data_IF_313356684666
#
_entry.id   IF_313356684666
#
_cell.length_a   1.000
_cell.length_b   1.000
_cell.length_c   1.000
_cell.angle_alpha   90.00
_cell.angle_beta   90.00
_cell.angle_gamma   90.00
#
_symmetry.space_group_name_H-M   'P 1'
#
loop_
_entity.id
_entity.type
_entity.pdbx_description
1 polymer ?
#
# COMPACT_ATOMS: atom_id res chain seq x y z
N UNK A 1 4.30 18.61 -4.07
CA UNK A 1 4.92 18.41 -2.79
C UNK A 1 5.00 16.86 -2.46
N UNK A 2 6.30 16.56 -2.20
CA UNK A 2 6.72 15.22 -1.90
C UNK A 2 5.86 14.25 -1.52
N UNK A 3 5.05 13.82 -2.27
CA UNK A 3 4.01 12.88 -2.09
C UNK A 3 5.10 11.20 -2.18
N UNK A 4 5.54 11.42 -3.00
CA UNK A 4 6.05 10.40 -3.64
C UNK A 4 6.92 9.16 -2.80
N UNK A 5 7.44 9.56 -1.67
CA UNK A 5 8.44 8.67 -1.12
C UNK A 5 7.85 8.48 0.81
N UNK A 6 6.84 8.94 1.17
CA UNK A 6 6.14 8.62 2.27
C UNK A 6 5.75 7.43 2.92
N UNK A 7 6.42 6.74 3.77
CA UNK A 7 5.94 5.19 3.95
C UNK A 7 5.44 5.31 5.14
N UNK A 8 4.00 4.63 5.25
CA UNK A 8 3.77 4.42 6.78
C UNK A 8 3.53 2.94 6.95
N UNK A 9 3.48 2.83 8.36
CA UNK A 9 3.24 1.49 9.35
C UNK A 9 1.54 0.76 8.82
N UNK A 10 1.43 -0.11 9.09
CA UNK A 10 0.57 -0.86 8.65
C UNK A 10 -0.84 -0.14 9.76
N UNK A 11 -0.67 -0.25 10.69
CA UNK A 11 -1.45 0.97 11.49
C UNK A 11 -2.00 1.84 11.07
N UNK A 12 -1.07 2.78 10.47
CA UNK A 12 -1.10 4.31 10.01
C UNK A 12 -2.10 4.09 8.58
N UNK A 13 -1.54 3.41 8.06
CA UNK A 13 -2.74 2.95 6.59
C UNK A 13 -4.23 2.46 7.22
N UNK A 14 -4.68 1.91 8.49
CA UNK A 14 -5.68 1.66 8.99
C UNK A 14 -6.17 2.90 9.96
N UNK A 15 -5.58 4.17 10.44
CA UNK A 15 -5.93 5.17 10.72
C UNK A 15 -6.25 6.42 9.58
N UNK A 16 -5.95 6.37 8.47
CA UNK A 16 -6.36 6.47 7.16
C UNK A 16 -7.50 6.46 6.57
N UNK A 17 -7.82 4.99 6.06
CA UNK A 17 -8.83 4.53 5.78
C UNK A 17 -9.89 4.32 6.34
N UNK A 18 -9.55 4.17 7.81
CA UNK A 18 -10.57 3.98 9.01
C UNK A 18 -10.62 2.01 8.76
N UNK A 19 -10.54 2.06 10.31
CA UNK A 19 -10.53 0.98 11.14
C UNK A 19 -11.61 -0.08 10.87
N UNK A 20 -12.65 0.35 10.71
CA UNK A 20 -14.13 0.05 9.87
C UNK A 20 -14.22 -0.63 8.37
N UNK A 21 -13.26 0.15 7.69
CA UNK A 21 -13.35 0.00 6.28
C UNK A 21 -12.05 -1.03 6.08
N UNK A 22 -10.99 -0.74 6.87
CA UNK A 22 -9.87 -1.99 6.26
C UNK A 22 -9.51 -3.00 7.87
N UNK A 23 -10.14 -3.54 7.76
CA UNK A 23 -9.27 -5.02 8.97
C UNK A 23 -7.65 -5.33 8.90
N UNK A 24 -7.22 -5.73 10.16
CA UNK A 24 -5.73 -5.85 10.29
C UNK A 24 -5.04 -6.48 9.12
N UNK A 25 -5.74 -7.79 9.06
CA UNK A 25 -5.26 -8.68 8.25
C UNK A 25 -5.21 -8.23 7.01
N UNK A 26 -6.49 -7.75 6.48
CA UNK A 26 -6.59 -6.84 5.01
C UNK A 26 -5.54 -5.92 4.50
N UNK A 27 -5.29 -5.23 5.66
CA UNK A 27 -3.87 -3.98 6.12
C UNK A 27 -2.74 -4.73 5.62
N UNK A 28 -2.54 -5.73 6.54
CA UNK A 28 -1.24 -7.00 6.47
C UNK A 28 -1.13 -7.68 5.14
N UNK A 29 -2.13 -7.95 4.45
CA UNK A 29 -2.23 -8.24 3.21
C UNK A 29 -2.15 -7.33 1.94
N UNK A 30 -2.41 -6.50 2.14
CA UNK A 30 -2.15 -4.96 0.94
C UNK A 30 -0.78 -4.62 1.39
N UNK A 31 -0.44 -4.81 2.87
CA UNK A 31 1.23 -4.42 2.85
C UNK A 31 2.07 -4.96 2.16
N UNK A 32 2.17 -6.85 1.99
CA UNK A 32 2.82 -8.09 1.66
C UNK A 32 2.47 -7.41 0.35
N UNK A 33 1.35 -7.20 -0.15
CA UNK A 33 1.16 -7.48 -1.80
C UNK A 33 1.44 -6.37 -2.81
N UNK A 34 1.46 -4.85 -2.01
CA UNK A 34 1.93 -3.34 -2.44
C UNK A 34 3.01 -2.60 -1.97
N UNK A 35 3.01 -3.04 -0.68
CA UNK A 35 3.95 -2.49 0.55
C UNK A 35 5.84 -2.96 -0.38
N UNK A 36 6.56 -2.02 0.94
CA UNK A 36 8.08 -2.77 0.80
C UNK A 36 8.26 -3.00 2.10
N UNK A 37 9.37 -4.06 1.81
CA UNK A 37 9.82 -4.64 3.47
C UNK A 37 11.14 -3.69 3.83
N UNK A 38 11.37 -2.71 4.99
CA UNK A 38 12.44 -2.54 5.03
C UNK A 38 12.95 -3.06 6.52
N UNK A 39 14.16 -3.93 6.90
CA UNK A 39 14.24 -4.81 7.60
C UNK A 39 13.29 -5.94 7.82
N UNK A 40 12.76 -5.60 8.94
CA UNK A 40 11.60 -6.55 9.62
C UNK A 40 10.44 -6.14 9.71
N UNK A 41 10.29 -4.79 9.45
CA UNK A 41 9.18 -4.35 9.21
C UNK A 41 8.13 -4.06 7.44
N UNK A 42 7.13 -4.09 7.64
CA UNK A 42 6.18 -3.90 6.51
C UNK A 42 5.77 -2.76 6.43
N UNK A 43 5.65 -1.89 5.30
CA UNK A 43 5.25 -0.37 4.91
C UNK A 43 4.86 -0.42 4.16
N UNK A 44 3.99 0.28 3.45
CA UNK A 44 3.37 0.87 2.70
C UNK A 44 3.31 2.39 2.14
N UNK A 45 3.72 1.90 0.92
CA UNK A 45 3.86 3.70 0.52
C UNK A 45 2.74 4.65 0.55
N UNK A 46 2.66 5.71 0.54
CA UNK A 46 1.45 7.05 0.67
C UNK A 46 0.54 6.68 -0.68
N UNK A 47 1.30 6.69 -1.86
CA UNK A 47 0.74 6.13 -3.20
C UNK A 47 -0.07 5.04 -3.34
N UNK A 48 0.21 3.84 -2.33
CA UNK A 48 -0.60 2.76 -2.69
C UNK A 48 -2.12 3.32 -1.91
N UNK A 49 -2.05 3.63 -0.44
CA UNK A 49 -2.91 4.15 0.09
C UNK A 49 -4.09 5.24 -0.57
N UNK A 50 -3.35 6.16 -1.44
CA UNK A 50 -3.93 6.96 -2.34
C UNK A 50 -5.03 6.16 -3.10
N UNK A 51 -4.52 5.31 -3.87
CA UNK A 51 -4.77 4.54 -4.67
C UNK A 51 -6.03 3.56 -4.14
N UNK A 52 -6.19 2.63 -3.00
CA UNK A 52 -7.02 2.42 -2.19
C UNK A 52 -7.95 3.17 -2.02
N UNK A 53 -8.19 4.12 -1.36
CA UNK A 53 -8.67 5.26 -1.37
C UNK A 53 -10.19 5.50 -2.60
N UNK A 54 -9.04 5.63 -3.78
CA UNK A 54 -9.67 6.20 -4.96
C UNK A 54 -10.16 4.62 -5.82
N UNK A 55 -10.18 3.63 -5.35
CA UNK A 55 -10.62 2.31 -6.14
C UNK A 55 -9.74 1.91 -7.07
N UNK A 56 -8.25 2.52 -7.59
CA UNK A 56 -7.45 2.51 -8.65
C UNK A 56 -6.40 1.44 -8.18
N UNK A 57 -6.12 1.01 -7.07
CA UNK A 57 -4.92 -0.35 -6.66
C UNK A 57 -4.52 -1.24 -8.15
N UNK A 58 -5.22 -1.41 -8.87
CA UNK A 58 -5.10 -1.69 -10.20
C UNK A 58 -3.61 -1.83 -11.18
N UNK A 59 -3.82 -0.20 -11.66
CA UNK A 59 -3.07 0.64 -12.18
C UNK A 59 -1.52 0.64 -11.60
N UNK A 60 -1.47 0.21 -9.89
CA UNK A 60 0.18 0.05 -9.27
C UNK A 60 0.51 -1.01 -9.80
N UNK A 61 -0.18 -1.83 -10.36
CA UNK A 61 0.33 -3.43 -10.88
C UNK A 61 0.98 -3.56 -12.49
N UNK A 62 0.29 -2.50 -12.86
CA UNK A 62 1.08 -2.34 -14.57
C UNK A 62 1.94 -1.77 -14.39
N UNK A 63 2.49 -0.97 -13.67
CA UNK A 63 4.02 -0.27 -13.54
C UNK A 63 4.85 -0.68 -12.84
N UNK A 64 4.39 -2.22 -11.62
CA UNK A 64 5.56 -2.84 -11.12
C UNK A 64 6.81 -3.58 -12.43
N UNK A 65 7.98 -2.88 -12.08
CA UNK A 65 9.26 -3.91 -12.54
C UNK A 65 8.92 -5.02 -12.47
N UNK A 66 9.14 -6.12 -13.29
CA UNK A 66 8.83 -7.22 -12.54
C UNK A 66 7.87 -8.49 -13.01
N UNK A 67 7.02 -7.96 -13.80
CA UNK A 67 5.48 -8.42 -14.26
C UNK A 67 5.35 -8.02 -15.48
N UNK A 68 6.42 -8.38 -16.40
CA UNK A 68 6.68 -8.06 -17.70
C UNK A 68 5.97 -9.43 -18.18
N UNK A 69 5.10 -9.74 -19.23
CA UNK A 69 4.23 -10.28 -20.30
C UNK A 69 5.66 -11.43 -19.93
N UNK A 70 5.33 -12.73 -19.94
CA UNK A 70 5.86 -14.04 -20.20
C UNK A 70 5.07 -14.73 -21.55
#
# INVERSE_FOLDING_TARGET
MNAEKRLLKVAEVREIVGKDRLGRDAAYALARRYGVRLGKRLLVPHRVVEALLEGRLEELEETRPGRGRA
#
